data_IF_679122480370
#
_entry.id   IF_679122480370
#
_cell.length_a   1.000
_cell.length_b   1.000
_cell.length_c   1.000
_cell.angle_alpha   90.00
_cell.angle_beta   90.00
_cell.angle_gamma   90.00
#
_symmetry.space_group_name_H-M   'P 1'
#
loop_
_entity.id
_entity.type
_entity.pdbx_description
1 polymer ?
#
# COMPACT_ATOMS: atom_id res chain seq x y z
N UNK A 1 -21.18 1.56 11.63
CA UNK A 1 -20.28 2.14 11.68
C UNK A 1 -19.56 0.41 12.82
N UNK A 2 -19.95 -0.15 13.76
CA UNK A 2 -19.46 -0.82 13.94
C UNK A 2 -17.88 -0.40 15.00
N UNK A 3 -17.79 -2.09 15.83
CA UNK A 3 -16.84 -1.68 16.75
C UNK A 3 -15.50 -1.62 15.81
N UNK A 4 -14.92 -1.68 14.53
CA UNK A 4 -14.01 -1.83 14.21
C UNK A 4 -14.07 -0.90 13.13
N UNK A 5 -15.14 -0.06 12.85
CA UNK A 5 -15.05 1.21 12.58
C UNK A 5 -14.77 2.29 12.79
N UNK A 6 -14.80 2.02 14.52
CA UNK A 6 -14.31 3.23 15.21
C UNK A 6 -12.70 3.14 14.71
N UNK A 7 -12.19 2.37 14.90
CA UNK A 7 -10.66 3.00 14.41
C UNK A 7 -10.49 2.78 13.08
N UNK A 8 -11.11 1.95 11.85
CA UNK A 8 -10.98 2.23 11.08
C UNK A 8 -11.11 3.51 9.97
N UNK A 9 -12.28 4.07 10.77
CA UNK A 9 -12.69 5.62 9.72
C UNK A 9 -11.25 6.95 9.99
N UNK A 10 -11.02 6.83 11.98
CA UNK A 10 -9.74 8.03 11.60
C UNK A 10 -8.51 7.43 11.08
N UNK A 11 -8.53 5.88 11.07
CA UNK A 11 -7.13 5.89 10.29
C UNK A 11 -6.57 6.07 8.74
N UNK A 12 -8.12 5.64 8.33
CA UNK A 12 -8.03 5.91 6.58
C UNK A 12 -8.00 7.42 6.68
N UNK A 13 -9.31 7.83 7.33
CA UNK A 13 -9.59 9.45 6.84
C UNK A 13 -7.77 10.17 7.18
N UNK A 14 -7.09 9.49 8.23
CA UNK A 14 -5.80 10.35 8.72
C UNK A 14 -4.61 10.06 6.96
N UNK A 15 -4.96 8.75 6.80
CA UNK A 15 -3.88 8.26 5.76
C UNK A 15 -4.49 8.84 4.53
N UNK A 16 -5.53 8.71 4.08
CA UNK A 16 -6.26 9.59 2.92
C UNK A 16 -5.40 11.40 2.68
N UNK A 17 -5.79 11.99 4.28
CA UNK A 17 -5.82 13.11 4.19
C UNK A 17 -4.26 13.54 3.67
N UNK A 18 -3.48 12.77 4.61
CA UNK A 18 -1.81 13.16 4.58
C UNK A 18 -1.56 12.83 3.17
N UNK A 19 -1.85 11.62 2.33
CA UNK A 19 -1.45 11.21 0.96
C UNK A 19 -1.97 12.20 -0.08
N UNK A 20 -3.25 12.54 -0.02
CA UNK A 20 -3.61 13.94 -1.04
C UNK A 20 -2.99 14.78 -0.28
N UNK A 21 -2.30 15.46 0.55
CA UNK A 21 -1.86 16.53 0.50
C UNK A 21 -0.27 16.27 0.19
N UNK A 22 0.28 15.31 0.50
CA UNK A 22 1.69 14.86 0.16
C UNK A 22 1.68 14.92 -1.32
N UNK A 23 1.06 13.99 -2.33
CA UNK A 23 0.65 13.95 -3.57
C UNK A 23 1.21 15.02 -4.13
N UNK A 24 0.20 16.20 -3.45
CA UNK A 24 0.41 17.35 -4.27
C UNK A 24 1.41 18.07 -3.79
N UNK A 25 2.00 18.03 -2.67
CA UNK A 25 3.14 19.88 -2.26
C UNK A 25 4.05 19.09 -1.68
N UNK A 26 4.23 17.56 -1.20
CA UNK A 26 5.57 17.28 -0.60
C UNK A 26 6.77 17.69 -1.38
N UNK A 27 7.51 18.60 -0.40
CA UNK A 27 8.74 18.94 -1.04
C UNK A 27 9.82 17.60 -1.26
N UNK A 28 10.71 17.35 -2.07
CA UNK A 28 11.93 16.45 -2.23
C UNK A 28 12.23 15.40 -1.17
N UNK A 29 12.43 14.35 -1.04
CA UNK A 29 12.54 13.23 0.11
C UNK A 29 13.77 12.59 -0.21
N UNK A 30 14.81 12.36 0.71
CA UNK A 30 15.88 11.69 0.53
C UNK A 30 16.35 10.54 1.16
N UNK A 31 15.20 9.64 -0.11
CA UNK A 31 15.23 8.77 0.51
C UNK A 31 16.41 6.96 0.93
N UNK A 32 16.93 7.40 0.06
CA UNK A 32 18.72 6.57 0.38
C UNK A 32 19.37 7.07 1.65
N UNK A 33 19.16 8.47 2.15
CA UNK A 33 20.09 8.85 2.62
C UNK A 33 21.00 9.48 2.46
N UNK A 34 21.27 9.47 1.48
CA UNK A 34 22.76 10.03 0.58
C UNK A 34 22.47 11.19 0.51
N UNK A 35 21.56 12.19 1.09
CA UNK A 35 21.59 13.81 0.59
C UNK A 35 21.13 13.87 -0.97
N UNK A 36 20.68 12.97 -1.29
CA UNK A 36 20.03 13.22 -3.29
C UNK A 36 18.84 12.87 -2.76
N UNK A 37 18.27 14.41 -2.67
CA UNK A 37 16.37 14.33 -2.65
C UNK A 37 15.82 13.87 -3.80
N UNK A 38 14.82 13.19 -3.55
CA UNK A 38 13.81 12.92 -4.75
C UNK A 38 12.84 13.51 -5.10
N UNK A 39 12.14 14.07 -5.87
CA UNK A 39 10.95 14.72 -6.03
C UNK A 39 9.89 13.93 -6.49
N UNK A 40 8.93 13.93 -5.78
CA UNK A 40 7.93 13.10 -5.89
C UNK A 40 6.56 13.83 -6.31
N UNK A 41 6.06 15.07 -5.49
CA UNK A 41 4.87 15.66 -6.00
C UNK A 41 5.14 16.09 -7.21
N UNK A 42 3.17 16.60 -7.09
CA UNK A 42 2.82 17.53 -8.61
C UNK A 42 3.78 18.71 -8.47
N UNK A 43 3.53 19.62 -7.60
CA UNK A 43 4.07 20.64 -7.21
C UNK A 43 5.58 21.00 -7.51
N UNK A 44 6.05 20.00 -8.10
CA UNK A 44 7.22 19.71 -8.02
C UNK A 44 7.95 18.79 -9.07
N UNK A 45 7.20 19.06 -10.14
CA UNK A 45 7.33 18.91 -11.48
C UNK A 45 6.99 17.77 -11.76
N UNK A 46 6.06 16.62 -11.08
CA UNK A 46 5.90 15.08 -11.49
C UNK A 46 4.34 15.42 -12.20
N UNK A 47 4.04 14.34 -12.85
CA UNK A 47 2.91 14.35 -13.64
C UNK A 47 2.12 12.85 -12.31
N UNK A 48 0.60 12.41 -12.88
CA UNK A 48 -0.08 11.73 -12.30
C UNK A 48 1.10 10.25 -12.16
N UNK A 49 1.52 9.93 -13.43
CA UNK A 49 2.08 8.75 -13.69
C UNK A 49 3.70 8.94 -12.98
N UNK A 50 4.65 9.94 -12.79
CA UNK A 50 5.90 9.73 -12.43
C UNK A 50 5.54 10.41 -10.89
N UNK A 51 4.19 11.00 -10.51
CA UNK A 51 4.46 11.15 -8.70
C UNK A 51 4.04 9.95 -7.83
N UNK A 52 4.62 10.40 -6.39
CA UNK A 52 4.61 9.22 -5.59
C UNK A 52 5.32 9.77 -3.77
N UNK A 53 4.31 9.15 -3.18
CA UNK A 53 5.08 9.49 -1.80
C UNK A 53 6.13 8.48 -1.67
N UNK A 54 7.37 9.48 -1.80
CA UNK A 54 8.62 8.68 -1.32
C UNK A 54 8.57 8.23 -0.25
N UNK A 55 9.15 6.37 0.10
CA UNK A 55 9.76 6.46 1.15
C UNK A 55 10.67 6.55 1.84
N UNK A 56 10.62 6.39 3.43
CA UNK A 56 11.58 6.90 4.32
C UNK A 56 12.51 6.76 3.93
N UNK A 57 13.55 7.71 4.87
CA UNK A 57 15.09 7.49 3.95
C UNK A 57 16.01 6.60 5.02
N UNK A 58 16.90 5.94 4.28
CA UNK A 58 17.63 4.68 4.80
C UNK A 58 18.17 5.08 5.85
N UNK A 59 18.48 6.56 5.94
CA UNK A 59 19.27 6.79 7.45
C UNK A 59 18.43 6.72 8.52
N UNK A 60 16.77 6.26 8.56
CA UNK A 60 16.08 6.03 9.56
C UNK A 60 15.91 4.30 9.60
N UNK A 61 16.70 3.61 8.62
CA UNK A 61 16.09 2.36 8.95
C UNK A 61 14.55 2.07 9.16
N UNK A 62 14.37 1.45 10.14
CA UNK A 62 13.29 0.75 11.02
C UNK A 62 12.43 1.30 11.47
N UNK A 63 13.44 2.27 12.21
CA UNK A 63 13.00 3.52 13.58
C UNK A 63 11.45 4.15 12.83
N UNK A 64 11.13 3.82 14.38
CA UNK A 64 9.68 4.92 14.07
C UNK A 64 9.83 6.40 14.13
N UNK A 65 9.51 6.47 12.84
CA UNK A 65 9.35 8.34 12.98
C UNK A 65 8.34 9.28 12.66
N UNK A 66 7.63 9.37 14.07
CA UNK A 66 6.52 10.42 13.52
C UNK A 66 6.68 11.63 13.86
N UNK A 67 5.81 12.51 13.46
CA UNK A 67 5.89 13.88 13.76
C UNK A 67 6.86 14.45 14.97
N UNK A 68 6.72 13.84 15.71
CA UNK A 68 7.31 14.38 17.03
C UNK A 68 8.46 14.14 17.09
N UNK A 69 9.44 13.13 16.52
CA UNK A 69 10.71 13.06 16.34
C UNK A 69 11.69 13.67 15.55
N UNK A 70 10.97 14.58 14.59
CA UNK A 70 11.72 15.47 14.20
C UNK A 70 11.53 16.54 15.18
N UNK A 71 12.85 17.52 14.84
CA UNK A 71 13.28 19.00 15.47
C UNK A 71 12.19 19.97 14.23
N UNK A 72 11.44 19.73 13.46
CA UNK A 72 10.93 20.59 12.68
C UNK A 72 9.50 20.06 11.89
N UNK A 73 9.10 20.47 11.02
CA UNK A 73 8.20 20.01 10.28
C UNK A 73 9.05 19.80 8.65
N UNK A 74 10.03 20.83 8.13
CA UNK A 74 10.83 20.62 7.19
C UNK A 74 11.73 20.01 7.57
N UNK A 75 12.56 18.81 7.91
CA UNK A 75 12.81 17.61 9.11
C UNK A 75 12.32 16.68 8.11
N UNK A 76 11.09 16.62 8.84
CA UNK A 76 10.28 15.45 8.68
C UNK A 76 9.46 15.46 7.14
N UNK A 77 9.23 16.51 6.86
CA UNK A 77 9.29 16.28 5.30
C UNK A 77 10.28 15.91 4.83
N UNK A 78 11.43 16.44 4.88
CA UNK A 78 12.69 15.80 4.15
C UNK A 78 13.40 14.33 4.33
N UNK A 79 13.36 13.64 5.07
CA UNK A 79 13.03 12.64 5.84
C UNK A 79 12.24 11.40 5.12
N UNK A 80 10.91 11.81 4.37
CA UNK A 80 9.95 11.04 4.19
C UNK A 80 9.04 10.82 5.11
N UNK A 81 8.89 10.76 6.22
CA UNK A 81 7.86 10.80 7.10
C UNK A 81 6.38 10.82 7.08
N UNK A 82 5.87 11.26 5.70
CA UNK A 82 4.73 11.51 5.40
C UNK A 82 4.44 9.68 4.86
N UNK A 83 5.07 9.14 4.55
CA UNK A 83 5.42 7.51 4.19
C UNK A 83 5.42 6.84 5.32
N UNK A 84 5.63 6.81 6.21
CA UNK A 84 5.25 6.06 7.43
C UNK A 84 4.39 6.45 7.88
N UNK A 85 3.80 7.58 8.18
CA UNK A 85 2.23 7.38 8.59
C UNK A 85 1.47 7.28 7.53
N UNK A 86 1.30 7.48 6.15
CA UNK A 86 0.11 6.53 5.51
C UNK A 86 0.50 5.78 5.58
N UNK A 87 1.54 4.65 5.31
CA UNK A 87 1.77 3.18 5.50
C UNK A 87 1.14 2.70 6.74
N UNK A 88 1.25 3.40 7.91
CA UNK A 88 0.88 2.45 9.17
C UNK A 88 -0.47 2.65 9.65
N UNK A 89 -0.94 4.22 9.44
CA UNK A 89 -2.64 4.43 9.42
C UNK A 89 -3.33 3.51 8.65
N UNK A 90 -2.86 3.28 7.15
CA UNK A 90 -3.46 2.27 5.84
C UNK A 90 -3.45 0.68 6.45
N UNK A 91 -2.57 0.13 6.80
CA UNK A 91 -2.10 -0.99 7.39
C UNK A 91 -3.09 -1.42 8.64
N UNK A 92 -3.37 -0.51 9.81
CA UNK A 92 -4.58 -0.76 10.97
C UNK A 92 -5.67 -0.47 9.97
N UNK A 93 -5.83 0.77 9.56
CA UNK A 93 -7.07 0.96 9.08
C UNK A 93 -7.92 -0.24 7.80
N UNK A 94 -6.83 -1.33 6.97
CA UNK A 94 -7.62 -2.28 6.33
C UNK A 94 -7.70 -3.48 7.20
N UNK A 95 -6.34 -3.22 8.25
CA UNK A 95 -7.38 -4.69 9.18
C UNK A 95 -8.50 -4.37 9.48
N UNK A 96 -8.95 -3.53 10.40
CA UNK A 96 -10.19 -3.07 10.83
C UNK A 96 -11.20 -3.41 9.76
N UNK A 97 -10.99 -2.86 8.50
CA UNK A 97 -11.73 -2.92 7.18
C UNK A 97 -12.30 -4.43 7.49
N UNK A 98 -11.20 -5.57 7.44
CA UNK A 98 -11.65 -6.93 7.27
C UNK A 98 -12.20 -7.38 8.11
N UNK A 99 -12.32 -6.99 9.80
CA UNK A 99 -13.03 -7.17 10.90
C UNK A 99 -14.18 -6.23 10.56
N UNK A 100 -14.40 -5.34 10.35
CA UNK A 100 -16.11 -4.94 9.77
C UNK A 100 -16.51 -5.41 8.62
N UNK A 101 -16.21 -6.12 8.06
CA UNK A 101 -16.49 -6.80 6.75
C UNK A 101 -17.22 -8.04 7.65
N UNK A 102 -16.53 -8.72 8.15
CA UNK A 102 -17.03 -9.99 9.30
C UNK A 102 -18.34 -9.14 10.11
N UNK A 103 -17.77 -8.19 10.72
CA UNK A 103 -18.80 -7.34 11.96
C UNK A 103 -20.35 -7.79 11.02
N UNK A 104 -19.95 -6.86 10.14
CA UNK A 104 -21.63 -6.76 9.23
C UNK A 104 -22.02 -8.20 9.39
N UNK A 105 -21.21 -8.90 8.19
CA UNK A 105 -21.82 -10.42 8.09
C UNK A 105 -22.92 -10.64 8.98
N UNK A 106 -21.90 -10.96 10.64
CA UNK A 106 -22.52 -11.07 11.35
C UNK A 106 -23.82 -10.83 12.06
N UNK A 107 -23.81 -9.18 11.98
CA UNK A 107 -25.19 -8.74 11.89
C UNK A 107 -26.16 -9.04 11.00
N UNK A 108 -26.02 -8.83 10.05
CA UNK A 108 -27.22 -9.23 8.80
C UNK A 108 -27.28 -10.94 9.19
N UNK A 109 -26.53 -12.00 9.26
CA UNK A 109 -26.93 -13.81 9.69
C UNK A 109 -26.30 -13.74 8.23
N UNK A 110 -25.58 -13.54 7.94
CA UNK A 110 -24.69 -13.65 6.46
C UNK A 110 -23.67 -15.06 7.06
N UNK A 111 -23.47 -15.89 5.96
CA UNK A 111 -22.15 -16.65 5.79
C UNK A 111 -21.08 -15.27 6.00
N UNK A 112 -19.73 -15.96 7.25
CA UNK A 112 -18.56 -14.77 7.58
C UNK A 112 -17.61 -14.84 6.82
N UNK A 113 -17.09 -15.33 5.65
CA UNK A 113 -16.54 -15.83 4.86
C UNK A 113 -15.79 -14.90 3.79
N UNK A 114 -16.87 -13.21 3.55
CA UNK A 114 -16.55 -12.03 2.39
C UNK A 114 -15.04 -11.94 3.45
N UNK A 115 -14.99 -11.27 4.39
CA UNK A 115 -13.97 -11.19 5.10
C UNK A 115 -12.38 -11.50 4.97
N UNK A 116 -13.12 -13.41 4.57
CA UNK A 116 -11.58 -14.07 4.80
C UNK A 116 -10.66 -13.99 3.03
N UNK A 117 -11.66 -13.78 2.48
CA UNK A 117 -11.22 -13.53 0.98
C UNK A 117 -10.66 -12.62 0.97
N UNK A 118 -10.97 -10.97 1.35
CA UNK A 118 -9.99 -9.57 1.45
C UNK A 118 -9.34 -9.95 2.33
N UNK A 119 -8.28 -11.03 2.94
CA UNK A 119 -7.44 -11.22 3.56
C UNK A 119 -5.97 -11.40 2.64
N UNK A 120 -6.61 -11.61 1.61
CA UNK A 120 -5.57 -11.70 0.23
C UNK A 120 -4.60 -10.73 -0.06
N UNK A 121 -5.45 -9.63 -0.19
CA UNK A 121 -5.05 -8.52 -0.90
C UNK A 121 -4.71 -7.54 0.71
N UNK A 122 -4.75 -7.85 1.55
CA UNK A 122 -4.14 -7.26 2.73
C UNK A 122 -2.80 -7.99 3.09
N UNK A 123 -3.06 -9.02 2.81
CA UNK A 123 -1.72 -9.86 2.74
C UNK A 123 -0.47 -9.38 2.21
N UNK A 124 -0.88 -9.09 0.64
CA UNK A 124 -0.42 -8.66 -0.15
C UNK A 124 0.06 -7.04 -0.03
N UNK A 125 -0.28 -6.02 0.77
CA UNK A 125 0.06 -4.85 1.14
C UNK A 125 0.43 -5.03 2.08
N UNK A 126 0.87 -5.63 3.19
CA UNK A 126 1.37 -6.07 4.05
C UNK A 126 2.70 -6.06 3.69
N UNK A 127 2.62 -7.43 2.65
CA UNK A 127 3.75 -7.91 1.97
C UNK A 127 4.95 -6.64 1.91
N UNK A 128 4.65 -5.78 1.01
CA UNK A 128 5.32 -5.11 0.18
C UNK A 128 5.77 -3.70 1.08
N UNK A 129 4.39 -3.24 1.92
CA UNK A 129 4.61 -1.76 2.42
C UNK A 129 5.42 -2.30 4.73
N UNK A 130 5.47 -3.94 4.87
CA UNK A 130 6.22 -3.58 6.07
C UNK A 130 7.18 -5.32 6.36
N UNK A 131 6.54 -5.69 5.35
CA UNK A 131 7.34 -7.45 5.95
C UNK A 131 8.62 -7.05 5.16
N UNK A 132 8.84 -6.65 3.86
CA UNK A 132 10.15 -6.62 3.00
C UNK A 132 10.89 -5.53 3.36
N UNK A 133 10.22 -4.04 3.95
CA UNK A 133 10.83 -3.49 4.79
C UNK A 133 11.67 -4.06 5.88
N UNK A 134 10.83 -4.51 6.51
CA UNK A 134 11.55 -4.94 8.01
C UNK A 134 12.43 -6.62 7.52
N UNK A 135 12.33 -7.06 6.39
CA UNK A 135 13.58 -8.18 6.00
C UNK A 135 14.43 -7.76 5.36
N UNK A 136 14.96 -6.13 5.13
CA UNK A 136 16.17 -5.47 4.49
C UNK A 136 16.24 -4.51 5.36
N UNK A 137 15.51 -4.16 6.30
CA UNK A 137 16.25 -3.54 7.45
C UNK A 137 15.78 -2.21 7.26
N UNK A 138 15.56 -1.94 6.26
CA UNK A 138 14.69 -0.23 6.18
C UNK A 138 13.40 0.35 5.31
N UNK A 139 12.62 0.77 5.84
CA UNK A 139 11.45 1.48 5.18
C UNK A 139 11.71 2.33 3.88
N UNK A 140 13.17 2.71 3.12
CA UNK A 140 13.41 3.08 2.18
C UNK A 140 13.00 1.61 1.09
N UNK A 141 13.56 0.80 1.50
CA UNK A 141 13.11 -0.38 0.60
C UNK A 141 11.87 -0.77 0.41
N UNK A 142 10.37 -0.15 0.99
CA UNK A 142 9.29 -0.54 0.87
C UNK A 142 8.78 0.32 -0.60
N UNK A 143 7.69 -0.12 -1.11
CA UNK A 143 6.89 0.01 -2.60
C UNK A 143 6.75 1.43 -2.08
N UNK A 144 7.38 2.39 -2.87
CA UNK A 144 6.57 3.57 -3.13
C UNK A 144 4.92 4.08 -3.28
N UNK A 145 4.41 5.22 -2.92
CA UNK A 145 3.16 5.36 -2.81
C UNK A 145 3.08 5.85 -4.46
N UNK A 146 3.27 5.54 -5.37
CA UNK A 146 3.28 6.16 -6.26
C UNK A 146 3.14 4.82 -7.90
N UNK A 147 2.58 4.91 -9.46
CA UNK A 147 2.57 4.34 -10.59
C UNK A 147 4.10 3.83 -10.81
N UNK A 148 4.70 5.00 -11.27
CA UNK A 148 6.67 4.77 -11.56
C UNK A 148 7.36 4.06 -10.35
N UNK A 149 7.29 4.40 -9.40
CA UNK A 149 7.84 4.00 -7.72
C UNK A 149 6.90 2.64 -7.66
N UNK A 150 6.04 2.01 -8.09
CA UNK A 150 5.58 0.44 -8.19
C UNK A 150 6.52 -0.12 -9.29
N UNK A 151 7.21 0.43 -10.19
CA UNK A 151 7.93 -0.18 -11.32
C UNK A 151 8.81 -0.63 -10.79
N UNK A 152 9.41 1.09 -10.27
CA UNK A 152 10.81 0.80 -10.12
C UNK A 152 10.84 -0.37 -8.66
N UNK A 153 9.88 -0.31 -8.01
CA UNK A 153 10.61 -1.46 -6.58
C UNK A 153 10.44 -3.05 -7.24
N UNK A 154 9.67 -3.28 -8.57
CA UNK A 154 8.98 -4.43 -8.71
C UNK A 154 10.68 -4.61 -9.49
N UNK A 155 11.21 -3.93 -10.65
CA UNK A 155 12.67 -4.01 -11.12
C UNK A 155 13.56 -4.24 -10.03
N UNK A 156 14.18 -3.48 -8.79
CA UNK A 156 14.83 -3.99 -8.17
C UNK A 156 14.60 -5.17 -7.07
N UNK A 157 13.25 -4.92 -6.75
CA UNK A 157 12.84 -6.52 -6.82
C UNK A 157 13.57 -7.62 -7.62
N UNK A 158 12.91 -7.78 -8.92
CA UNK A 158 13.30 -8.84 -9.72
C UNK A 158 15.33 -9.20 -9.35
N UNK A 159 15.80 -7.87 -10.04
CA UNK A 159 17.33 -7.80 -9.62
C UNK A 159 18.14 -8.78 -8.52
N UNK A 160 17.39 -8.06 -7.42
CA UNK A 160 17.94 -8.79 -6.05
C UNK A 160 17.30 -10.23 -5.44
N UNK A 161 15.84 -10.48 -6.08
CA UNK A 161 15.67 -11.90 -5.53
C UNK A 161 15.15 -12.96 -6.61
N UNK A 162 15.51 -12.70 -7.84
CA UNK A 162 14.46 -13.46 -9.45
C UNK A 162 13.50 -13.63 -9.12
N UNK A 163 12.51 -12.98 -8.85
CA UNK A 163 10.86 -13.05 -8.36
C UNK A 163 10.02 -14.18 -9.51
N UNK A 164 10.73 -14.01 -10.87
CA UNK A 164 9.76 -14.71 -12.11
C UNK A 164 10.46 -16.00 -11.74
N UNK A 165 11.06 -16.33 -11.48
CA UNK A 165 11.99 -18.19 -10.88
C UNK A 165 11.18 -18.21 -9.45
N UNK A 166 10.58 -17.61 -8.79
CA UNK A 166 10.15 -18.10 -7.63
C UNK A 166 8.41 -18.64 -7.82
N UNK A 167 8.37 -20.15 -7.25
CA UNK A 167 7.10 -20.84 -7.32
C UNK A 167 5.84 -19.95 -6.82
N UNK A 168 6.20 -18.80 -5.76
CA UNK A 168 5.32 -18.60 -5.09
C UNK A 168 4.84 -17.27 -6.41
N UNK A 169 5.55 -16.36 -6.88
CA UNK A 169 4.90 -15.86 -7.80
C UNK A 169 4.31 -16.15 -8.85
N UNK A 170 4.74 -16.92 -9.52
CA UNK A 170 4.02 -18.33 -10.51
C UNK A 170 2.85 -18.54 -10.56
N UNK A 171 2.43 -18.99 -8.93
CA UNK A 171 1.05 -19.17 -8.49
C UNK A 171 0.20 -18.11 -8.36
N UNK A 172 0.54 -16.59 -8.18
CA UNK A 172 -0.22 -15.43 -8.03
C UNK A 172 -0.21 -15.41 -9.01
N UNK A 173 0.79 -15.54 -10.53
CA UNK A 173 0.10 -14.88 -12.02
C UNK A 173 -0.81 -16.08 -12.41
N UNK A 174 -0.80 -17.37 -11.64
CA UNK A 174 -1.94 -18.25 -11.99
C UNK A 174 -3.43 -17.58 -11.72
N UNK A 175 -3.20 -17.35 -10.41
CA UNK A 175 -4.15 -16.84 -9.49
C UNK A 175 -4.70 -15.92 -10.32
N UNK A 176 -4.36 -15.09 -10.96
CA UNK A 176 -4.57 -13.43 -11.41
C UNK A 176 -5.48 -13.71 -12.55
N UNK A 177 -4.49 -14.61 -13.61
CA UNK A 177 -4.80 -14.99 -14.74
C UNK A 177 -6.13 -15.89 -14.97
N UNK A 178 -5.53 -16.91 -13.67
CA UNK A 178 -6.99 -17.49 -13.85
C UNK A 178 -8.81 -16.87 -13.33
N UNK A 179 -8.11 -16.27 -12.68
CA UNK A 179 -9.31 -15.24 -11.73
C UNK A 179 -9.94 -14.66 -12.96
N UNK A 180 -8.97 -13.97 -13.81
CA UNK A 180 -9.16 -12.80 -14.91
C UNK A 180 -10.51 -13.92 -16.10
N UNK A 181 -10.01 -14.51 -16.59
CA UNK A 181 -10.49 -15.96 -16.99
C UNK A 181 -11.64 -16.18 -16.87
N UNK A 182 -11.87 -16.90 -15.27
CA UNK A 182 -13.26 -17.56 -14.74
C UNK A 182 -14.47 -16.46 -14.85
N UNK A 183 -13.81 -14.78 -14.37
CA UNK A 183 -14.64 -13.76 -14.32
C UNK A 183 -15.55 -13.47 -15.55
N UNK A 184 -14.32 -13.66 -16.79
CA UNK A 184 -15.08 -13.09 -17.92
C UNK A 184 -16.19 -14.33 -18.41
N UNK A 185 -15.22 -15.18 -17.83
CA UNK A 185 -16.56 -16.87 -18.44
C UNK A 185 -17.61 -17.23 -17.74
N UNK A 186 -17.48 -16.73 -16.10
CA UNK A 186 -19.22 -16.38 -15.46
C UNK A 186 -20.16 -15.79 -16.42
N UNK A 187 -19.26 -13.79 -16.42
CA UNK A 187 -20.30 -13.02 -16.62
C UNK A 187 -20.61 -13.39 -18.02
N UNK A 188 -20.27 -14.40 -19.32
CA UNK A 188 -20.39 -15.03 -20.63
C UNK A 188 -21.54 -15.53 -20.47
N UNK A 189 -21.37 -16.65 -19.54
CA UNK A 189 -22.48 -17.46 -19.43
C UNK A 189 -23.61 -17.66 -19.07
N UNK A 190 -23.87 -16.88 -17.41
CA UNK A 190 -24.86 -15.89 -17.10
C UNK A 190 -25.19 -14.84 -18.31
N UNK A 191 -24.97 -13.77 -18.96
CA UNK A 191 -25.37 -13.56 -20.06
C UNK A 191 -25.90 -14.32 -21.17
N UNK A 192 -25.38 -15.24 -21.60
CA UNK A 192 -26.19 -16.04 -22.60
C UNK A 192 -27.03 -16.98 -22.37
N UNK A 193 -27.48 -16.92 -21.05
CA UNK A 193 -28.79 -17.68 -20.69
C UNK A 193 -29.73 -16.66 -20.31
N UNK A 194 -29.93 -15.36 -20.03
CA UNK A 194 -30.99 -14.72 -19.96
C UNK A 194 -32.06 -15.18 -19.86
N UNK A 195 -33.44 -15.71 -19.25
CA UNK A 195 -34.84 -15.76 -19.83
C UNK A 195 -35.14 -14.26 -20.24
N UNK A 196 -35.86 -14.37 -21.88
CA UNK A 196 -36.64 -13.16 -22.46
C UNK A 196 -38.14 -12.66 -21.43
#
# INVERSE_FOLDING_TARGET
>A
IGWFGVLMIPTLLTATSVFIIAFVAAPPVDIDGIREPVAGSLLYGNNIISGAIIPSSAAIGIHFYPIWEASSLDEWLYNGGPYQLIVLHFLLGVCCYIGREWELSYRLGMRPWISVAFTAPVAAAAAVFLVYPIGQGSFSDGMPLGISGTFNFMLVFQAEHNILMHPFHQLGVAGVFGGSLFSAMHGSLVTSSLIR
#
